data_IF_478330036714
#
_entry.id   IF_478330036714
#
_cell.length_a   1.000
_cell.length_b   1.000
_cell.length_c   1.000
_cell.angle_alpha   90.00
_cell.angle_beta   90.00
_cell.angle_gamma   90.00
#
_symmetry.space_group_name_H-M   'P 1'
#
loop_
_entity.id
_entity.type
_entity.pdbx_description
1 polymer ?
#
# COMPACT_ATOMS: atom_id res chain seq x y z
N UNK A 1 -10.90 -8.46 16.48
CA UNK A 1 -9.92 -8.90 15.94
C UNK A 1 -9.35 -10.08 14.61
N UNK A 2 -9.22 -11.12 15.36
CA UNK A 2 -9.20 -12.67 14.96
C UNK A 2 -10.09 -12.63 13.53
N UNK A 3 -11.50 -12.67 13.67
CA UNK A 3 -11.97 -12.55 12.53
C UNK A 3 -11.60 -11.94 11.51
N UNK A 4 -11.05 -10.56 11.50
CA UNK A 4 -11.01 -9.39 10.50
C UNK A 4 -9.40 -9.82 9.71
N UNK A 5 -8.55 -10.28 10.45
CA UNK A 5 -7.43 -10.49 9.79
C UNK A 5 -7.56 -11.68 9.22
N UNK A 6 -8.48 -12.76 9.46
CA UNK A 6 -9.00 -13.91 8.52
C UNK A 6 -9.12 -13.37 6.97
N UNK A 7 -10.56 -12.62 7.83
CA UNK A 7 -10.77 -11.95 5.93
C UNK A 7 -10.03 -11.20 5.62
N UNK A 8 -9.32 -10.56 5.79
CA UNK A 8 -7.90 -9.90 5.17
C UNK A 8 -7.17 -11.24 4.66
N UNK A 9 -6.68 -12.19 5.33
CA UNK A 9 -6.15 -13.20 4.71
C UNK A 9 -6.77 -14.02 3.96
N UNK A 10 -8.19 -14.09 4.03
CA UNK A 10 -8.93 -15.11 3.28
C UNK A 10 -9.19 -14.11 1.85
N UNK A 11 -9.56 -13.26 1.59
CA UNK A 11 -9.96 -12.12 0.52
C UNK A 11 -8.58 -12.31 -0.40
N UNK A 12 -6.89 -11.75 0.32
CA UNK A 12 -5.99 -11.93 -0.26
C UNK A 12 -5.70 -12.94 -0.60
N UNK A 13 -6.23 -14.00 -0.16
CA UNK A 13 -6.08 -15.73 -0.50
C UNK A 13 -6.83 -16.02 -1.67
N UNK A 14 -7.84 -15.27 -1.73
CA UNK A 14 -9.02 -15.68 -2.81
C UNK A 14 -8.28 -15.17 -4.08
N UNK A 15 -7.95 -13.94 -4.23
CA UNK A 15 -7.41 -12.91 -5.11
C UNK A 15 -5.94 -14.10 -5.88
N UNK A 16 -5.25 -14.70 -4.82
CA UNK A 16 -4.20 -15.60 -5.01
C UNK A 16 -4.60 -16.81 -6.01
N UNK A 17 -5.93 -17.29 -6.53
CA UNK A 17 -6.56 -18.06 -7.21
C UNK A 17 -6.49 -17.38 -8.58
N UNK A 18 -6.92 -16.32 -8.41
CA UNK A 18 -7.02 -15.88 -9.81
C UNK A 18 -6.18 -14.56 -10.12
N UNK A 19 -5.08 -14.74 -9.44
CA UNK A 19 -3.69 -14.25 -10.34
C UNK A 19 -3.00 -14.97 -11.05
N UNK A 20 -2.29 -14.92 -11.75
CA UNK A 20 -1.85 -16.05 -13.01
C UNK A 20 -1.03 -16.46 -11.64
N UNK A 21 -0.69 -17.70 -11.95
CA UNK A 21 0.48 -18.99 -10.81
C UNK A 21 1.59 -17.66 -11.13
N UNK A 22 2.53 -17.79 -10.19
CA UNK A 22 3.53 -17.09 -10.44
C UNK A 22 4.64 -17.58 -11.45
N UNK A 23 4.74 -16.77 -12.31
CA UNK A 23 6.13 -16.72 -13.35
C UNK A 23 7.28 -17.14 -12.43
N UNK A 24 7.78 -18.27 -12.57
CA UNK A 24 8.79 -18.80 -11.53
C UNK A 24 10.28 -17.91 -11.84
N UNK A 25 10.16 -17.12 -10.70
CA UNK A 25 11.44 -16.57 -10.45
C UNK A 25 12.40 -16.17 -11.55
N UNK A 26 11.72 -14.93 -12.20
CA UNK A 26 13.02 -14.44 -13.37
C UNK A 26 14.42 -14.18 -12.95
N UNK A 27 14.89 -15.13 -12.67
CA UNK A 27 16.48 -15.07 -12.41
C UNK A 27 17.00 -13.58 -13.07
N UNK A 28 18.41 -13.20 -12.39
CA UNK A 28 19.16 -12.28 -12.89
C UNK A 28 19.89 -12.59 -14.48
N UNK A 29 19.80 -13.48 -14.59
CA UNK A 29 20.36 -14.26 -15.97
C UNK A 29 19.54 -14.42 -17.17
N UNK A 30 19.72 -14.68 -18.38
CA UNK A 30 18.74 -14.74 -19.27
C UNK A 30 18.96 -16.32 -19.49
N UNK A 31 17.20 -16.77 -19.55
CA UNK A 31 16.76 -17.96 -19.69
C UNK A 31 17.62 -19.35 -19.88
N UNK A 32 18.65 -18.98 -20.77
CA UNK A 32 19.53 -19.49 -21.92
C UNK A 32 20.20 -19.84 -20.87
N UNK A 33 21.21 -19.15 -19.56
CA UNK A 33 22.37 -19.21 -18.72
C UNK A 33 21.91 -20.22 -17.22
N UNK A 34 20.16 -20.37 -17.40
CA UNK A 34 19.84 -20.71 -16.22
C UNK A 34 19.81 -22.12 -16.75
N UNK A 35 19.51 -22.65 -17.55
CA UNK A 35 19.61 -23.90 -18.39
C UNK A 35 20.51 -24.66 -18.61
N UNK A 36 21.78 -23.44 -18.99
CA UNK A 36 23.08 -24.10 -18.92
C UNK A 36 23.32 -24.46 -17.43
N UNK A 37 23.46 -23.49 -16.21
CA UNK A 37 23.39 -24.39 -15.26
C UNK A 37 23.03 -24.87 -14.56
N UNK A 38 21.74 -25.18 -14.92
CA UNK A 38 21.04 -26.17 -14.31
C UNK A 38 21.49 -27.52 -14.92
N UNK A 39 21.83 -27.66 -15.99
CA UNK A 39 22.58 -28.88 -17.12
C UNK A 39 23.49 -29.06 -16.70
N UNK A 40 24.51 -28.47 -15.85
CA UNK A 40 25.50 -28.50 -15.91
C UNK A 40 26.22 -28.13 -14.48
N UNK A 41 25.64 -28.71 -13.23
CA UNK A 41 25.77 -27.86 -11.91
C UNK A 41 27.34 -28.23 -11.28
N UNK A 42 28.27 -28.82 -11.81
CA UNK A 42 29.54 -28.92 -11.60
C UNK A 42 30.46 -27.54 -12.51
N UNK A 43 29.45 -26.87 -13.54
CA UNK A 43 30.52 -26.09 -14.15
C UNK A 43 31.48 -24.95 -13.20
N UNK A 44 32.36 -24.77 -14.11
CA UNK A 44 33.31 -23.77 -13.39
C UNK A 44 32.67 -22.55 -13.59
N UNK A 45 33.29 -21.61 -12.68
CA UNK A 45 32.72 -19.99 -13.33
C UNK A 45 33.07 -19.90 -14.25
N UNK A 46 34.52 -19.88 -14.69
CA UNK A 46 35.41 -19.52 -16.32
C UNK A 46 33.86 -20.22 -17.36
N UNK A 47 33.64 -21.14 -17.04
CA UNK A 47 32.88 -21.97 -17.89
C UNK A 47 31.47 -21.24 -18.05
N UNK A 48 30.96 -20.55 -16.73
CA UNK A 48 29.90 -19.71 -16.72
C UNK A 48 30.06 -18.80 -17.62
N UNK A 49 30.91 -17.77 -17.43
CA UNK A 49 31.00 -16.39 -17.31
C UNK A 49 31.49 -16.70 -19.36
N UNK A 50 32.21 -17.91 -19.65
CA UNK A 50 32.13 -17.98 -21.22
C UNK A 50 30.99 -18.45 -22.35
N UNK A 51 30.08 -19.20 -21.65
CA UNK A 51 28.51 -19.05 -21.87
C UNK A 51 28.23 -17.93 -22.06
N UNK A 52 27.88 -17.13 -20.88
CA UNK A 52 27.31 -15.52 -21.05
C UNK A 52 27.70 -15.01 -22.50
N UNK A 53 29.14 -14.60 -22.13
CA UNK A 53 30.31 -14.15 -23.41
C UNK A 53 29.86 -14.70 -24.77
N UNK A 54 29.22 -15.82 -25.11
CA UNK A 54 28.78 -16.18 -26.00
C UNK A 54 27.52 -16.14 -26.04
N UNK A 55 26.55 -16.07 -25.72
CA UNK A 55 25.02 -16.62 -25.22
C UNK A 55 24.43 -15.34 -25.01
N UNK A 56 25.04 -14.21 -24.10
CA UNK A 56 24.14 -13.48 -23.56
C UNK A 56 25.09 -12.28 -23.65
N UNK A 57 26.08 -11.54 -24.55
CA UNK A 57 27.22 -11.18 -24.05
C UNK A 57 26.67 -9.50 -23.20
N UNK A 58 25.81 -8.88 -23.43
CA UNK A 58 25.02 -8.00 -22.43
C UNK A 58 25.24 -8.26 -20.68
N UNK A 59 25.13 -9.22 -20.41
CA UNK A 59 25.25 -9.85 -19.29
C UNK A 59 26.75 -9.74 -18.65
N UNK A 60 27.88 -9.82 -19.78
CA UNK A 60 29.12 -10.17 -19.58
C UNK A 60 30.19 -9.18 -18.65
N UNK A 61 29.32 -7.37 -18.87
CA UNK A 61 29.93 -6.42 -17.61
C UNK A 61 29.18 -7.27 -16.05
N UNK A 62 28.25 -7.72 -15.82
CA UNK A 62 27.63 -7.46 -14.42
C UNK A 62 28.24 -9.01 -13.36
N UNK A 63 29.23 -9.94 -14.74
CA UNK A 63 29.86 -11.23 -13.72
C UNK A 63 31.36 -10.75 -13.69
N UNK A 64 31.71 -9.90 -13.05
CA UNK A 64 32.95 -9.99 -13.19
C UNK A 64 34.44 -10.23 -12.11
N UNK A 65 33.39 -11.59 -11.45
CA UNK A 65 34.33 -12.46 -10.78
C UNK A 65 33.47 -13.66 -10.49
N UNK A 66 34.70 -15.03 -10.24
CA UNK A 66 34.14 -16.07 -9.30
C UNK A 66 33.03 -15.97 -8.43
N UNK A 67 33.07 -15.26 -7.95
CA UNK A 67 31.87 -15.06 -6.41
C UNK A 67 31.11 -14.14 -6.84
N UNK A 68 30.71 -13.41 -8.17
CA UNK A 68 29.58 -12.80 -8.49
C UNK A 68 28.76 -14.05 -8.96
N UNK A 69 29.11 -14.93 -10.16
CA UNK A 69 28.55 -16.33 -10.27
C UNK A 69 27.87 -17.00 -9.06
N UNK A 70 29.07 -17.20 -8.17
CA UNK A 70 28.53 -17.63 -6.76
C UNK A 70 27.58 -17.61 -6.18
N UNK A 71 27.70 -15.73 -6.03
CA UNK A 71 26.44 -15.09 -5.38
C UNK A 71 25.49 -15.32 -6.41
N UNK A 72 25.05 -15.39 -7.54
CA UNK A 72 24.02 -14.90 -8.10
C UNK A 72 22.91 -16.67 -7.87
N UNK A 73 24.06 -17.32 -8.22
CA UNK A 73 23.48 -19.07 -8.70
C UNK A 73 23.38 -19.42 -7.26
N UNK A 74 23.92 -19.01 -5.89
CA UNK A 74 23.03 -18.68 -4.83
C UNK A 74 22.32 -17.97 -4.31
N UNK A 75 22.02 -17.14 -4.57
CA UNK A 75 20.83 -16.41 -4.37
C UNK A 75 19.24 -16.60 -4.48
N UNK A 76 18.96 -18.23 -3.38
CA UNK A 76 18.31 -17.99 -2.87
C UNK A 76 17.30 -16.69 -2.36
N UNK A 77 16.85 -16.11 -3.22
CA UNK A 77 16.20 -14.75 -3.02
C UNK A 77 15.18 -15.28 -1.73
N UNK A 78 14.84 -14.91 -0.51
CA UNK A 78 14.42 -15.42 0.08
C UNK A 78 12.94 -14.30 -0.38
N UNK A 79 11.57 -14.98 -0.41
CA UNK A 79 10.54 -14.45 -0.52
C UNK A 79 10.34 -13.54 -0.02
N UNK A 80 11.28 -13.03 1.43
CA UNK A 80 11.35 -11.89 2.74
C UNK A 80 12.05 -10.99 2.48
N UNK A 81 13.15 -11.15 1.67
CA UNK A 81 14.30 -10.46 1.34
C UNK A 81 14.29 -8.68 0.91
N UNK A 82 13.11 -8.82 0.75
CA UNK A 82 12.87 -6.97 0.32
C UNK A 82 11.38 -6.93 1.75
N UNK A 83 10.87 -7.45 2.06
CA UNK A 83 9.36 -7.67 3.10
C UNK A 83 9.72 -6.50 3.82
N UNK A 84 10.60 -6.56 4.60
CA UNK A 84 11.08 -5.48 5.64
C UNK A 84 11.34 -3.93 5.06
N UNK A 85 12.08 -4.02 3.87
CA UNK A 85 11.96 -2.62 2.98
C UNK A 85 10.59 -2.26 2.95
N UNK A 86 9.81 -3.17 2.48
CA UNK A 86 8.58 -2.49 1.89
C UNK A 86 7.27 -2.27 3.18
N UNK A 87 7.55 -3.33 4.38
CA UNK A 87 6.93 -2.53 5.70
C UNK A 87 7.43 -1.31 5.68
N UNK A 88 8.52 -1.10 6.29
CA UNK A 88 9.39 0.20 6.03
C UNK A 88 8.62 1.42 5.35
N UNK A 89 8.57 1.50 4.11
CA UNK A 89 7.91 1.73 3.21
C UNK A 89 6.50 2.16 3.41
N UNK A 90 6.15 1.07 3.67
CA UNK A 90 4.66 1.41 3.99
C UNK A 90 4.26 2.44 5.61
N UNK A 91 5.60 2.37 6.78
CA UNK A 91 5.13 2.55 7.52
C UNK A 91 5.21 4.16 6.88
N UNK A 92 6.57 4.44 6.62
CA UNK A 92 6.58 6.12 5.73
C UNK A 92 5.96 6.65 4.75
N UNK A 93 5.46 5.80 4.23
CA UNK A 93 4.16 6.76 3.49
C UNK A 93 2.92 7.28 4.24
N UNK A 94 2.35 6.37 4.49
CA UNK A 94 1.21 6.75 6.35
C UNK A 94 1.95 8.40 6.93
N UNK A 95 3.38 7.97 7.44
CA UNK A 95 3.80 9.04 8.75
C UNK A 95 4.28 9.94 7.78
N UNK A 96 4.62 10.46 6.15
CA UNK A 96 5.10 11.52 5.45
C UNK A 96 3.90 11.61 4.39
N UNK A 97 3.02 10.84 4.41
CA UNK A 97 1.83 11.32 3.15
C UNK A 97 0.90 12.21 4.09
N UNK A 98 0.88 13.80 4.09
CA UNK A 98 -0.10 14.77 4.74
C UNK A 98 -1.63 13.99 4.37
N UNK A 99 -2.17 13.91 3.27
CA UNK A 99 -3.23 13.00 3.21
C UNK A 99 -3.74 12.09 3.81
N UNK A 100 -2.88 10.84 3.72
CA UNK A 100 -3.44 9.88 5.07
C UNK A 100 -3.62 10.37 6.63
N UNK A 101 -2.12 11.72 6.71
CA UNK A 101 -2.60 11.53 8.73
C UNK A 101 -3.89 12.17 8.35
N UNK A 102 -4.40 13.37 7.57
CA UNK A 102 -5.73 14.38 7.35
C UNK A 102 -6.55 13.21 7.96
N UNK A 103 -6.76 12.23 6.77
CA UNK A 103 -7.77 11.18 6.46
C UNK A 103 -8.13 10.15 7.68
N UNK A 104 -7.05 9.66 8.35
CA UNK A 104 -7.36 8.93 9.78
C UNK A 104 -7.53 9.77 10.34
N UNK A 105 -6.64 11.14 11.25
CA UNK A 105 -7.32 12.42 12.13
C UNK A 105 -9.03 12.48 12.01
N UNK A 106 -9.08 12.90 10.27
CA UNK A 106 -10.84 12.73 10.06
C UNK A 106 -11.84 11.59 10.34
N UNK A 107 -11.28 10.23 10.33
CA UNK A 107 -11.97 9.75 10.50
C UNK A 107 -11.76 9.43 11.96
N UNK A 108 -11.39 10.02 12.87
CA UNK A 108 -11.18 9.63 14.75
C UNK A 108 -11.67 10.58 14.85
N UNK A 109 -12.27 11.75 14.58
CA UNK A 109 -12.93 12.98 15.07
C UNK A 109 -14.45 12.68 14.73
N UNK A 110 -15.21 11.53 13.76
CA UNK A 110 -16.03 10.79 13.30
C UNK A 110 -16.70 10.05 14.20
N UNK A 111 -15.73 8.92 14.04
CA UNK A 111 -16.18 7.64 14.60
C UNK A 111 -15.63 7.61 16.51
N UNK A 112 -16.17 8.34 17.02
CA UNK A 112 -15.95 7.85 18.38
C UNK A 112 -15.84 6.90 18.71
N UNK A 113 -15.10 5.41 18.65
CA UNK A 113 -15.38 4.15 19.28
C UNK A 113 -14.21 3.42 18.48
N UNK A 114 -13.15 3.08 19.80
CA UNK A 114 -11.45 1.81 18.78
C UNK A 114 -12.51 0.70 17.92
N UNK A 115 -14.00 0.30 18.18
CA UNK A 115 -14.12 -1.00 17.33
C UNK A 115 -14.68 -0.13 16.01
N UNK A 116 -15.05 0.96 15.87
CA UNK A 116 -15.71 1.78 14.72
C UNK A 116 -14.19 2.27 13.70
N UNK A 117 -12.92 2.48 14.53
CA UNK A 117 -11.83 3.08 13.56
C UNK A 117 -11.17 2.44 13.20
N UNK A 118 -11.18 0.97 13.71
CA UNK A 118 -10.93 -1.03 13.63
C UNK A 118 -11.32 -1.11 11.91
N UNK A 119 -12.73 -0.85 12.50
CA UNK A 119 -13.12 -1.68 11.09
C UNK A 119 -13.67 -0.45 10.04
N UNK A 120 -13.33 1.20 10.03
CA UNK A 120 -12.99 1.60 8.79
C UNK A 120 -11.67 1.93 8.26
N UNK A 121 -10.87 1.61 9.31
CA UNK A 121 -9.56 1.64 9.06
C UNK A 121 -8.83 0.00 8.46
N UNK A 122 -9.98 -0.98 8.26
CA UNK A 122 -9.39 -2.47 8.18
C UNK A 122 -10.32 -2.31 6.61
N UNK A 123 -11.52 -1.55 6.35
CA UNK A 123 -11.84 -1.36 4.98
C UNK A 123 -10.94 -0.86 4.33
N UNK A 124 -10.67 0.37 4.83
CA UNK A 124 -9.94 1.41 3.49
C UNK A 124 -8.73 -0.19 3.18
N UNK A 125 -8.14 -0.19 4.18
CA UNK A 125 -6.84 -1.09 4.06
C UNK A 125 -7.40 -2.48 2.44
N UNK A 126 -7.89 -2.59 2.66
CA UNK A 126 -8.43 -4.05 2.00
C UNK A 126 -8.95 -3.97 0.98
N UNK A 127 -9.47 -2.12 0.52
CA UNK A 127 -9.70 -1.50 -0.98
C UNK A 127 -8.39 -0.90 -1.06
N UNK A 128 -7.73 -0.39 -0.36
CA UNK A 128 -6.47 0.00 -0.75
C UNK A 128 -6.05 -0.98 -1.48
N UNK A 129 -5.37 -2.27 -0.98
CA UNK A 129 -4.76 -3.75 -1.23
C UNK A 129 -5.40 -4.06 -2.44
N UNK A 130 -6.46 -4.26 -2.88
CA UNK A 130 -6.92 -5.14 -3.98
C UNK A 130 -6.65 -3.33 -4.78
N UNK A 131 -6.80 -2.43 -4.92
CA UNK A 131 -6.09 -1.49 -6.06
C UNK A 131 -4.55 -1.26 -6.41
N UNK A 132 -3.68 -1.29 -5.43
CA UNK A 132 -2.61 -1.67 -5.04
C UNK A 132 -1.89 -3.01 -6.76
N UNK A 133 -2.81 -3.76 -6.06
CA UNK A 133 -2.57 -5.32 -6.73
C UNK A 133 -2.95 -5.28 -8.19
N UNK A 134 -4.22 -4.99 -8.31
CA UNK A 134 -4.84 -4.21 -9.77
C UNK A 134 -3.94 -3.28 -10.54
N UNK A 135 -3.27 -2.36 -9.69
CA UNK A 135 -2.26 -1.59 -10.48
C UNK A 135 -1.08 -1.69 -10.53
N UNK A 136 -0.59 -2.41 -9.94
CA UNK A 136 0.95 -2.83 -9.75
C UNK A 136 1.00 -4.28 -10.45
N UNK A 137 0.43 -5.13 -11.24
CA UNK A 137 0.12 -5.87 -11.85
C UNK A 137 -0.63 -5.12 -13.33
N UNK A 138 -0.50 -4.10 -13.46
CA UNK A 138 -1.16 -3.58 -14.91
C UNK A 138 -2.15 -3.68 -15.11
N UNK A 139 -3.00 -4.35 -14.40
CA UNK A 139 -4.71 -4.63 -14.85
C UNK A 139 -5.35 -3.17 -15.05
N UNK A 140 -4.93 -2.44 -14.24
CA UNK A 140 -5.76 -1.32 -13.66
C UNK A 140 -4.86 0.11 -14.12
N UNK A 141 -5.13 0.99 -14.81
CA UNK A 141 -4.64 2.23 -14.67
C UNK A 141 -5.57 3.02 -15.36
N UNK A 142 -4.77 4.16 -14.30
CA UNK A 142 -5.75 5.62 -14.05
C UNK A 142 -4.95 6.87 -14.23
N UNK A 143 -4.93 7.93 -14.56
CA UNK A 143 -4.41 9.33 -14.52
C UNK A 143 -4.55 9.75 -13.32
N UNK A 144 -3.25 10.21 -12.52
CA UNK A 144 -3.36 10.63 -11.50
C UNK A 144 -4.39 12.35 -11.41
N UNK A 145 -4.45 12.79 -12.49
CA UNK A 145 -4.88 13.92 -12.64
C UNK A 145 -6.84 13.76 -12.39
N UNK A 146 -6.71 12.46 -12.05
CA UNK A 146 -8.50 11.93 -11.95
C UNK A 146 -8.32 11.34 -10.63
N UNK A 147 -7.48 10.55 -10.05
CA UNK A 147 -7.14 9.81 -8.64
C UNK A 147 -6.77 11.08 -7.52
N UNK A 148 -5.78 11.86 -8.01
CA UNK A 148 -5.31 12.99 -6.84
C UNK A 148 -6.40 13.86 -6.33
N UNK A 149 -7.08 14.53 -6.95
CA UNK A 149 -8.32 15.12 -6.82
C UNK A 149 -9.59 14.48 -6.17
N UNK A 150 -9.88 12.88 -6.31
CA UNK A 150 -10.86 12.47 -5.75
C UNK A 150 -10.42 11.95 -4.42
N UNK A 151 -8.73 11.26 -3.89
CA UNK A 151 -8.36 11.42 -2.90
C UNK A 151 -8.39 12.93 -2.18
N UNK A 152 -7.86 13.74 -2.55
CA UNK A 152 -8.08 14.72 -1.79
C UNK A 152 -9.57 15.71 -1.57
N UNK A 153 -10.82 14.90 -2.75
CA UNK A 153 -12.01 15.19 -1.97
C UNK A 153 -12.63 14.29 -1.02
N UNK A 154 -12.51 12.82 -0.87
CA UNK A 154 -12.35 12.30 0.33
C UNK A 154 -12.14 12.40 1.65
N UNK A 155 -10.90 13.44 1.55
CA UNK A 155 -10.25 14.04 2.82
C UNK A 155 -11.78 14.98 3.26
N UNK A 156 -12.03 15.64 2.22
CA UNK A 156 -13.04 17.04 2.59
C UNK A 156 -14.13 16.19 2.42
N UNK A 157 -14.48 15.17 2.24
CA UNK A 157 -15.90 14.40 2.26
C UNK A 157 -16.34 13.97 3.98
N UNK A 158 -15.08 13.51 4.25
CA UNK A 158 -15.12 12.44 5.47
C UNK A 158 -14.65 13.44 6.97
N UNK A 159 -13.86 14.38 6.48
CA UNK A 159 -13.88 15.80 7.45
C UNK A 159 -15.24 16.39 7.82
N UNK A 160 -15.83 17.09 6.66
CA UNK A 160 -17.18 17.32 6.87
C UNK A 160 -18.48 16.77 7.38
N UNK A 161 -18.47 15.29 7.22
CA UNK A 161 -18.89 14.39 7.47
C UNK A 161 -19.21 14.07 9.00
N UNK A 162 -17.86 14.40 9.35
CA UNK A 162 -17.36 14.19 10.96
C UNK A 162 -18.78 15.29 12.03
N UNK A 163 -18.76 16.36 11.17
CA UNK A 163 -19.34 17.84 11.96
C UNK A 163 -20.50 17.99 11.71
N UNK A 164 -20.55 18.23 10.44
CA UNK A 164 -21.91 18.48 9.79
C UNK A 164 -22.94 17.45 9.51
N UNK A 165 -22.63 15.94 9.50
CA UNK A 165 -23.66 15.01 8.91
C UNK A 165 -23.66 13.91 10.54
N UNK A 166 -23.46 14.07 11.49
CA UNK A 166 -23.45 13.32 12.76
C UNK A 166 -24.86 12.77 13.14
N UNK A 167 -25.93 13.68 12.55
CA UNK A 167 -27.56 13.46 12.66
C UNK A 167 -28.23 13.35 11.42
N UNK A 168 -27.19 13.12 10.47
CA UNK A 168 -27.86 13.11 8.83
C UNK A 168 -28.25 11.75 8.71
N UNK A 169 -29.32 11.37 8.72
CA UNK A 169 -30.06 10.19 7.95
C UNK A 169 -29.31 9.63 6.85
N UNK A 170 -29.18 10.59 5.79
CA UNK A 170 -28.66 10.66 4.43
C UNK A 170 -26.99 9.52 4.06
N UNK A 171 -26.51 9.95 5.10
CA UNK A 171 -25.08 9.02 5.51
C UNK A 171 -25.32 8.09 6.76
N UNK A 172 -26.75 7.58 6.72
CA UNK A 172 -27.23 6.86 7.36
C UNK A 172 -26.62 5.23 7.22
N UNK A 173 -26.56 4.57 8.76
CA UNK A 173 -26.21 3.36 9.31
C UNK A 173 -24.56 3.01 8.90
N UNK A 174 -24.46 2.18 9.75
CA UNK A 174 -22.68 1.72 9.32
C UNK A 174 -22.09 1.16 7.78
N UNK A 175 -23.07 0.29 7.11
CA UNK A 175 -22.85 0.53 6.24
C UNK A 175 -22.65 0.78 5.06
N UNK A 176 -23.65 2.05 4.65
CA UNK A 176 -23.31 3.34 3.45
C UNK A 176 -21.91 3.75 4.00
N UNK A 177 -21.47 3.94 5.21
CA UNK A 177 -20.15 4.55 6.13
C UNK A 177 -18.84 3.34 5.40
N UNK A 178 -19.45 2.32 5.76
CA UNK A 178 -18.14 1.12 5.33
C UNK A 178 -17.92 1.27 3.53
N UNK A 179 -18.90 1.62 2.84
CA UNK A 179 -18.81 1.78 1.75
C UNK A 179 -18.24 2.85 1.09
N UNK A 180 -18.50 3.58 1.99
CA UNK A 180 -17.96 5.37 1.25
C UNK A 180 -16.30 5.25 1.78
N UNK A 181 -16.06 4.73 2.80
CA UNK A 181 -14.41 4.36 2.73
C UNK A 181 -13.92 3.43 2.04
N UNK A 182 -14.62 2.22 1.73
CA UNK A 182 -14.06 1.07 0.89
C UNK A 182 -14.18 1.98 -0.64
N UNK A 183 -14.96 2.35 -1.19
CA UNK A 183 -14.87 3.65 -2.45
C UNK A 183 -13.42 4.51 -2.31
N UNK A 184 -13.65 5.24 -1.34
CA UNK A 184 -11.94 6.10 -1.13
C UNK A 184 -10.35 5.02 -0.78
N UNK A 185 -10.68 4.08 -0.08
CA UNK A 185 -9.78 3.36 0.22
C UNK A 185 -9.44 2.81 -1.44
N UNK A 186 -9.86 2.51 -2.76
CA UNK A 186 -9.63 2.07 -4.12
C UNK A 186 -8.85 3.17 -4.57
N UNK A 187 -9.17 4.51 -4.34
CA UNK A 187 -8.93 6.14 -5.28
C UNK A 187 -7.23 5.85 -4.42
N UNK A 188 -7.35 6.03 -2.81
CA UNK A 188 -6.05 6.07 -2.12
C UNK A 188 -5.15 4.95 -2.76
N UNK A 189 -4.88 4.12 -3.24
CA UNK A 189 -4.40 2.71 -3.17
C UNK A 189 -3.59 3.15 -5.28
N UNK A 190 -4.52 3.22 -5.97
CA UNK A 190 -4.28 3.78 -7.51
C UNK A 190 -3.44 5.18 -7.02
N UNK A 191 -3.46 5.70 -5.95
CA UNK A 191 -2.03 7.18 -6.15
C UNK A 191 -1.25 6.60 -5.49
N UNK A 192 -0.54 5.33 -5.26
CA UNK A 192 0.82 5.20 -4.87
C UNK A 192 0.67 4.13 -5.78
N UNK A 193 0.33 3.51 -6.62
CA UNK A 193 0.51 2.54 -7.75
C UNK A 193 1.88 3.10 -8.90
N UNK A 194 2.04 4.63 -9.21
CA UNK A 194 3.05 5.15 -9.97
C UNK A 194 4.23 4.71 -9.01
N UNK A 195 4.47 4.87 -7.54
CA UNK A 195 5.86 4.95 -7.29
C UNK A 195 6.17 3.06 -7.43
N UNK A 196 5.18 2.41 -7.10
CA UNK A 196 5.26 0.60 -7.30
C UNK A 196 5.47 0.61 -8.59
N UNK A 197 5.60 1.06 -9.51
CA UNK A 197 6.08 0.96 -10.79
C UNK A 197 7.44 1.37 -11.10
N UNK A 198 8.20 2.57 -10.75
CA UNK A 198 9.02 2.74 -10.33
C UNK A 198 9.95 2.06 -9.44
N UNK A 199 9.96 1.11 -8.74
CA UNK A 199 10.14 0.53 -7.87
C UNK A 199 10.90 -0.77 -8.22
N UNK A 200 9.96 -0.99 -9.53
CA UNK A 200 10.23 -2.22 -10.59
C UNK A 200 10.53 -3.46 -9.74
N UNK A 201 9.59 -3.84 -8.71
CA UNK A 201 9.32 -5.16 -8.43
C UNK A 201 9.35 -6.40 -8.37
N UNK A 202 9.79 -6.98 -8.18
CA UNK A 202 10.68 -8.54 -9.15
C UNK A 202 9.16 -9.27 -8.71
N UNK A 203 8.33 -10.00 -9.90
CA UNK A 203 7.20 -10.64 -9.96
C UNK A 203 6.99 -11.67 -8.43
N UNK A 204 7.97 -12.38 -8.64
CA UNK A 204 7.82 -13.24 -7.36
C UNK A 204 7.82 -13.12 -5.96
N UNK A 205 8.32 -11.41 -5.84
CA UNK A 205 8.24 -10.68 -4.69
C UNK A 205 7.35 -9.76 -4.64
N UNK A 206 6.47 -9.76 -5.68
CA UNK A 206 5.21 -8.91 -5.85
C UNK A 206 4.26 -8.68 -4.00
N UNK A 207 3.80 -9.94 -4.25
CA UNK A 207 2.71 -10.28 -3.37
C UNK A 207 3.40 -9.99 -2.03
N UNK A 208 4.69 -10.81 -1.59
CA UNK A 208 5.00 -10.54 -0.35
C UNK A 208 5.75 -8.48 0.22
N UNK A 209 5.45 -8.20 -1.19
CA UNK A 209 6.25 -6.82 -0.81
C UNK A 209 5.01 -6.27 -0.39
N UNK A 210 4.10 -6.34 -1.56
CA UNK A 210 2.52 -5.19 -1.15
C UNK A 210 2.02 -5.75 -0.02
N UNK A 211 1.52 -7.14 0.64
CA UNK A 211 1.64 -7.67 1.86
C UNK A 211 2.16 -6.62 3.31
N UNK A 212 3.47 -6.72 3.00
CA UNK A 212 4.54 -6.17 4.06
C UNK A 212 4.27 -4.68 3.74
N UNK A 213 4.26 -3.98 2.94
CA UNK A 213 4.18 -2.70 2.45
C UNK A 213 2.27 -2.15 3.54
N UNK A 214 1.38 -3.26 2.86
CA UNK A 214 -0.11 -3.12 3.79
C UNK A 214 -0.06 -3.15 5.09
N UNK A 215 0.98 -4.26 5.80
CA UNK A 215 1.06 -4.49 7.03
C UNK A 215 1.65 -3.01 7.98
N UNK A 216 2.87 -2.61 7.02
CA UNK A 216 3.46 -1.38 7.14
C UNK A 216 2.83 -0.32 7.31
N UNK A 217 1.30 0.16 6.35
CA UNK A 217 0.55 0.93 6.38
C UNK A 217 -0.22 1.01 7.55
N UNK A 218 -0.99 -0.21 8.11
CA UNK A 218 -1.57 -0.53 8.84
C UNK A 218 -0.53 -0.31 10.66
N UNK A 219 0.43 -0.44 10.74
CA UNK A 219 1.10 0.11 11.55
C UNK A 219 1.21 1.70 11.93
N UNK A 220 1.74 2.25 10.74
CA UNK A 220 1.76 3.65 10.80
C UNK A 220 0.64 4.44 11.02
N UNK A 221 -0.69 3.76 10.25
CA UNK A 221 -2.16 4.12 11.05
C UNK A 221 -2.41 4.17 12.31
N UNK A 222 -2.33 2.94 13.15
CA UNK A 222 -1.83 3.01 14.28
C UNK A 222 -1.12 3.42 15.30
N UNK A 223 0.06 4.27 14.68
CA UNK A 223 1.01 5.37 14.90
C UNK A 223 0.00 6.56 15.37
N UNK A 224 -0.15 6.62 14.26
CA UNK A 224 -1.39 8.12 14.19
C UNK A 224 -2.54 8.05 15.13
N UNK A 225 -3.17 7.04 15.19
CA UNK A 225 -4.46 6.68 16.08
C UNK A 225 -4.03 6.68 17.64
N UNK A 226 -2.49 6.02 18.02
CA UNK A 226 -2.21 6.12 19.37
C UNK A 226 -1.48 7.11 19.70
N UNK A 227 -1.47 8.11 19.31
CA UNK A 227 -1.13 9.41 19.44
C UNK A 227 -1.92 10.17 19.45
N UNK A 228 -3.17 10.28 18.21
CA UNK A 228 -4.27 11.19 18.67
C UNK A 228 -5.49 10.77 19.68
N UNK A 229 -5.64 9.58 19.79
CA UNK A 229 -6.31 8.89 20.84
C UNK A 229 -6.27 9.60 22.38
N UNK A 230 -5.03 9.42 22.78
CA UNK A 230 -4.94 10.16 24.38
C UNK A 230 -5.68 11.55 24.39
N UNK A 231 -5.28 12.79 23.54
CA UNK A 231 -5.82 14.41 23.37
C UNK A 231 -7.40 13.89 23.00
N UNK A 232 -7.79 13.11 22.59
CA UNK A 232 -9.31 12.62 22.11
C UNK A 232 -9.77 12.56 23.27
N UNK A 233 -9.60 11.75 24.02
CA UNK A 233 -9.89 10.91 25.25
C UNK A 233 -10.08 12.07 26.36
N UNK A 234 -8.67 12.82 26.36
CA UNK A 234 -8.67 13.90 27.33
C UNK A 234 -9.39 15.37 27.40
N UNK A 235 -9.89 15.77 26.13
CA UNK A 235 -10.62 16.44 25.54
C UNK A 235 -11.64 16.48 25.77
N UNK A 236 -12.65 15.62 25.05
CA UNK A 236 -13.99 15.01 25.29
C UNK A 236 -14.59 15.35 25.85
N UNK A 237 -14.45 15.15 27.57
CA UNK A 237 -15.80 16.01 28.11
C UNK A 237 -16.02 17.47 28.88
N UNK A 238 -15.08 18.55 27.55
CA UNK A 238 -14.48 19.78 27.65
C UNK A 238 -15.92 20.29 26.94
N UNK A 239 -16.69 21.54 27.15
CA UNK A 239 -17.93 22.13 27.54
C UNK A 239 -17.47 22.89 25.79
N UNK A 240 -15.92 23.32 25.32
CA UNK A 240 -15.73 23.79 23.97
C UNK A 240 -15.50 22.51 22.72
N UNK A 241 -15.03 21.50 23.83
CA UNK A 241 -14.56 20.40 22.81
C UNK A 241 -15.75 20.14 21.24
N UNK A 242 -16.77 20.18 21.55
CA UNK A 242 -17.75 20.00 20.01
C UNK A 242 -17.22 21.38 18.71
N UNK A 243 -16.96 22.47 19.62
CA UNK A 243 -16.56 23.57 18.84
C UNK A 243 -14.94 23.70 18.14
N UNK A 244 -14.20 23.33 18.75
CA UNK A 244 -13.04 23.01 18.18
C UNK A 244 -13.06 21.66 17.28
N UNK A 245 -13.39 20.38 17.56
CA UNK A 245 -13.94 19.37 16.18
C UNK A 245 -14.62 20.22 15.14
N UNK A 246 -15.71 21.40 15.58
CA UNK A 246 -15.82 22.11 14.28
C UNK A 246 -14.64 22.74 13.34
N UNK A 247 -14.33 23.60 14.13
CA UNK A 247 -13.30 24.47 13.53
C UNK A 247 -12.01 23.16 13.12
N UNK A 248 -11.87 22.38 13.86
CA UNK A 248 -10.55 21.85 13.04
C UNK A 248 -10.94 20.56 11.59
N UNK A 249 -12.41 20.20 11.95
CA UNK A 249 -12.46 19.36 10.43
C UNK A 249 -12.83 20.62 9.23
N UNK A 250 -13.70 21.85 10.04
CA UNK A 250 -13.85 23.09 8.82
C UNK A 250 -12.30 23.33 8.58
N UNK A 251 -10.90 23.36 9.14
CA UNK A 251 -9.51 23.84 8.54
C UNK A 251 -9.23 22.50 7.82
N UNK A 252 -9.63 21.11 7.80
CA UNK A 252 -9.00 20.07 7.40
C UNK A 252 -9.67 20.08 5.70
N UNK A 253 -11.46 20.13 5.86
CA UNK A 253 -11.98 20.23 4.55
C UNK A 253 -11.87 21.31 3.69
N UNK A 254 -11.50 22.61 4.11
CA UNK A 254 -10.68 23.65 3.49
C UNK A 254 -9.01 23.59 2.70
N UNK A 255 -8.50 22.74 3.59
CA UNK A 255 -7.51 22.49 3.16
C UNK A 255 -7.63 21.42 1.65
N UNK A 256 -8.31 20.11 2.06
CA UNK A 256 -8.64 19.23 0.90
C UNK A 256 -8.84 19.91 -0.41
N UNK A 257 -10.17 20.47 -0.16
CA UNK A 257 -10.84 21.39 -1.32
C UNK A 257 -9.54 22.10 -2.29
N UNK A 258 -8.72 22.93 -1.37
CA UNK A 258 -8.13 23.43 -1.91
C UNK A 258 -6.81 22.48 -2.73
N UNK A 259 -6.41 21.73 -2.37
CA UNK A 259 -5.36 20.62 -2.86
C UNK A 259 -5.99 19.56 -4.10
N UNK A 260 -7.73 19.47 -3.27
CA UNK A 260 -8.57 18.86 -4.98
C UNK A 260 -8.60 19.76 -6.21
N UNK A 261 -8.71 21.31 -5.58
CA UNK A 261 -8.26 21.91 -7.43
C UNK A 261 -7.00 22.44 -7.77
N UNK A 262 -5.78 22.37 -6.81
CA UNK A 262 -5.13 22.44 -7.27
C UNK A 262 -4.11 21.05 -8.38
N UNK A 263 -4.61 19.90 -7.74
CA UNK A 263 -4.68 18.03 -8.79
C UNK A 263 -5.61 18.14 -9.54
N UNK A 264 -6.11 18.98 -9.56
CA UNK A 264 -7.20 18.99 -11.27
C UNK A 264 -6.38 19.30 -12.77
N UNK A 265 -5.86 21.09 -11.98
CA UNK A 265 -5.26 21.42 -12.92
C UNK A 265 -3.74 21.35 -13.32
#
# INVERSE_FOLDING_TARGET
>A
MKRFIILNLVLVSGFLMLAPAPASAHELLPEKVIEYIKRNPNASPEQIKLYIEGNAPEYSDKVKSQQDVITLVNQKTSFFDNSFDFLKLGIKHILSGPDHILFVLSLLLVFAGLKNVFKYTGAFTVAHSITLILAGSGLLTLSSRIVEPIIALSIAVVALGSVFLKDNKYIGDIKSKLGIIFFFGLFHGLGFAGLLKEIEVPEDKFLSSLLSFNLGIEIGQLVIIGLALPFIYLLRNKTWYPLLIKIIAGAIATIAIIWMFQRIF
#
